data_IF_096238753632
#
_entry.id   IF_096238753632
#
_cell.length_a   1.000
_cell.length_b   1.000
_cell.length_c   1.000
_cell.angle_alpha   90.00
_cell.angle_beta   90.00
_cell.angle_gamma   90.00
#
_symmetry.space_group_name_H-M   'P 1'
#
loop_
_entity.id
_entity.type
_entity.pdbx_description
1 polymer ?
#
# COMPACT_ATOMS: atom_id res chain seq x y z
N UNK A 1 -16.47 -16.68 4.43
CA UNK A 1 -15.93 -15.41 4.14
C UNK A 1 -15.73 -15.29 2.60
N UNK A 2 -15.69 -13.65 1.80
CA UNK A 2 -15.81 -13.76 0.66
C UNK A 2 -13.92 -13.85 0.68
N UNK A 3 -13.12 -14.87 0.08
CA UNK A 3 -12.15 -15.06 0.49
C UNK A 3 -11.56 -14.73 -1.41
N UNK A 4 -10.82 -13.76 -1.80
CA UNK A 4 -10.30 -13.38 -2.79
C UNK A 4 -9.57 -12.23 -3.23
N UNK A 5 -8.73 -12.22 -3.94
CA UNK A 5 -7.89 -10.77 -4.14
C UNK A 5 -9.05 -9.62 -4.93
N UNK A 6 -9.97 -9.45 -5.54
CA UNK A 6 -11.33 -8.59 -5.14
C UNK A 6 -11.89 -8.59 -4.37
N UNK A 7 -11.82 -9.21 -3.32
CA UNK A 7 -12.79 -8.89 -2.04
C UNK A 7 -11.57 -7.57 -1.07
N UNK A 8 -9.92 -7.89 -1.05
CA UNK A 8 -9.07 -7.82 -0.53
C UNK A 8 -8.96 -5.94 -1.02
N UNK A 9 -8.57 -6.27 -2.49
CA UNK A 9 -8.71 -4.80 -3.54
C UNK A 9 -9.87 -3.89 -3.04
N UNK A 10 -10.82 -3.54 -3.13
CA UNK A 10 -12.55 -3.37 -2.78
C UNK A 10 -12.22 -2.82 -1.03
N UNK A 11 -11.72 -3.62 -0.34
CA UNK A 11 -11.55 -3.04 0.82
C UNK A 11 -10.20 -2.02 1.41
N UNK A 12 -9.01 -2.65 0.45
CA UNK A 12 -7.84 -1.73 0.44
C UNK A 12 -8.69 -0.19 -0.79
N UNK A 13 -9.20 -0.42 -1.57
CA UNK A 13 -9.24 1.14 -2.20
C UNK A 13 -10.63 1.57 -1.43
N UNK A 14 -11.14 1.14 -0.65
CA UNK A 14 -12.31 2.03 0.53
C UNK A 14 -11.24 2.41 1.38
N UNK A 15 -10.28 1.97 1.96
CA UNK A 15 -9.59 2.91 3.34
C UNK A 15 -8.64 3.82 2.12
N UNK A 16 -8.05 3.32 1.40
CA UNK A 16 -7.18 4.50 0.54
C UNK A 16 -7.94 5.63 0.43
N UNK A 17 -9.23 5.70 -0.07
CA UNK A 17 -10.07 6.84 -0.35
C UNK A 17 -10.61 7.48 0.81
N UNK A 18 -10.05 7.24 1.68
CA UNK A 18 -10.06 7.82 3.40
C UNK A 18 -9.14 7.79 4.00
N UNK A 19 -8.11 8.01 3.28
CA UNK A 19 -6.79 8.25 4.18
C UNK A 19 -6.45 9.64 4.53
N UNK A 20 -6.88 10.77 3.82
CA UNK A 20 -6.97 11.66 4.43
C UNK A 20 -8.20 12.28 5.55
N UNK A 21 -8.81 11.28 5.89
CA UNK A 21 -9.40 12.09 6.74
C UNK A 21 -9.06 11.10 8.21
N UNK A 22 -8.43 9.38 7.86
CA UNK A 22 -7.80 9.36 9.14
C UNK A 22 -7.18 10.30 10.07
N UNK A 23 -6.97 9.71 11.56
CA UNK A 23 -6.84 10.30 12.80
C UNK A 23 -5.93 9.57 13.38
N UNK A 24 -5.60 8.26 13.29
CA UNK A 24 -5.30 7.21 13.87
C UNK A 24 -4.44 6.54 13.04
N UNK A 25 -2.93 6.20 13.80
CA UNK A 25 -2.04 5.43 12.46
C UNK A 25 -2.54 4.51 12.36
N UNK A 26 -3.13 3.46 13.43
CA UNK A 26 -3.68 2.23 12.87
C UNK A 26 -4.70 1.88 11.97
N UNK A 27 -5.44 3.14 11.48
CA UNK A 27 -6.05 3.20 10.31
C UNK A 27 -5.44 3.27 8.82
N UNK A 28 -4.25 3.93 9.05
CA UNK A 28 -2.91 3.83 7.98
C UNK A 28 -2.18 2.68 7.83
N UNK A 29 -1.64 2.18 8.86
CA UNK A 29 -1.14 1.19 9.14
C UNK A 29 -2.13 -0.42 8.76
N UNK A 30 -3.37 -0.10 8.47
CA UNK A 30 -4.11 -1.25 8.42
C UNK A 30 -4.45 -1.04 6.93
N UNK A 31 -4.45 0.16 6.36
CA UNK A 31 -4.15 0.39 4.65
C UNK A 31 -3.17 -0.60 4.21
N UNK A 32 -2.07 -0.06 4.65
CA UNK A 32 -0.63 -0.49 4.43
C UNK A 32 -0.53 -2.13 4.38
N UNK A 33 -1.53 -2.59 5.74
CA UNK A 33 -1.38 -4.15 6.01
C UNK A 33 -2.56 -4.82 4.65
N UNK A 34 -3.15 -3.93 4.13
CA UNK A 34 -4.31 -4.54 3.00
C UNK A 34 -3.25 -4.72 1.72
N UNK A 35 -2.64 -3.79 1.54
CA UNK A 35 -1.80 -3.45 0.18
C UNK A 35 -0.74 -4.91 0.18
N UNK A 36 -0.08 -5.54 1.60
CA UNK A 36 0.68 -6.75 1.77
C UNK A 36 -0.37 -7.87 1.28
N UNK A 37 -1.30 -7.52 1.75
CA UNK A 37 -2.09 -9.12 1.67
C UNK A 37 -2.07 -9.24 0.33
N UNK A 38 -2.47 -8.10 -0.44
CA UNK A 38 -2.48 -8.22 -2.22
C UNK A 38 -1.57 -8.61 -3.01
N UNK A 39 -0.59 -8.47 -2.55
CA UNK A 39 0.55 -8.30 -2.80
C UNK A 39 1.01 -9.66 -2.63
N UNK A 40 0.95 -9.98 -1.50
CA UNK A 40 1.12 -11.73 -1.42
C UNK A 40 0.47 -13.04 -2.91
N UNK A 41 -0.82 -12.32 -2.88
CA UNK A 41 -1.88 -12.95 -3.98
C UNK A 41 -1.42 -12.66 -5.38
N UNK A 42 -1.06 -11.78 -5.23
CA UNK A 42 -0.28 -11.42 -7.00
C UNK A 42 0.81 -12.15 -6.92
N UNK A 43 1.68 -11.68 -6.13
CA UNK A 43 3.27 -13.00 -5.75
C UNK A 43 3.02 -14.88 -5.93
N UNK A 44 1.24 -14.96 -5.50
CA UNK A 44 1.25 -16.44 -5.58
C UNK A 44 0.55 -16.81 -6.57
N UNK A 45 0.33 -15.85 -7.83
CA UNK A 45 -0.20 -16.07 -9.05
C UNK A 45 -1.53 -15.83 -9.31
N UNK A 46 -2.12 -15.21 -8.38
CA UNK A 46 -3.68 -14.59 -8.39
C UNK A 46 -3.98 -13.39 -9.63
N UNK A 47 -4.44 -13.72 -10.75
CA UNK A 47 -4.64 -12.69 -11.97
C UNK A 47 -5.89 -12.20 -11.68
N UNK A 48 -5.76 -10.67 -11.29
CA UNK A 48 -6.86 -9.76 -11.13
C UNK A 48 -7.68 -9.35 -12.25
N UNK A 49 -8.72 -9.09 -12.00
CA UNK A 49 -9.71 -9.14 -13.08
C UNK A 49 -9.48 -7.86 -13.80
N UNK A 50 -9.37 -6.79 -15.19
CA UNK A 50 -9.58 -5.48 -14.99
C UNK A 50 -10.03 -4.97 -14.73
N UNK A 51 -11.46 -4.73 -13.89
CA UNK A 51 -11.72 -4.24 -12.91
C UNK A 51 -11.33 -3.84 -11.53
N UNK A 52 -10.47 -5.22 -11.52
CA UNK A 52 -10.18 -5.03 -10.12
C UNK A 52 -8.45 -4.71 -9.75
N UNK A 53 -7.89 -4.71 -11.20
CA UNK A 53 -6.59 -4.05 -11.73
C UNK A 53 -7.03 -2.79 -11.66
N UNK A 54 -7.73 -2.33 -12.18
CA UNK A 54 -8.43 -0.76 -12.57
C UNK A 54 -8.37 0.18 -11.05
N UNK A 55 -9.19 -0.69 -10.39
CA UNK A 55 -9.37 -0.23 -8.44
C UNK A 55 -8.14 -0.51 -7.99
N UNK A 56 -7.31 -1.13 -8.33
CA UNK A 56 -6.16 -1.29 -7.57
C UNK A 56 -5.13 -0.34 -7.77
N UNK A 57 -4.96 0.31 -8.88
CA UNK A 57 -4.42 1.07 -9.71
C UNK A 57 -4.44 2.49 -8.97
N UNK A 58 -5.96 2.63 -9.22
CA UNK A 58 -6.78 4.02 -8.46
C UNK A 58 -6.47 4.52 -7.07
N UNK A 59 -6.48 3.16 -5.92
CA UNK A 59 -6.01 3.28 -4.75
C UNK A 59 -4.32 3.55 -4.59
N UNK A 60 -3.74 2.81 -5.16
CA UNK A 60 -2.65 3.31 -5.08
C UNK A 60 -2.20 4.59 -5.36
N UNK A 61 -2.85 5.27 -6.82
CA UNK A 61 -2.92 6.23 -7.04
C UNK A 61 -2.86 7.27 -5.56
N UNK A 62 -4.33 7.35 -4.87
CA UNK A 62 -4.39 7.70 -4.12
C UNK A 62 -3.98 7.62 -2.92
N UNK A 63 -3.32 6.82 -2.79
CA UNK A 63 -1.91 6.44 -1.51
C UNK A 63 -1.04 7.35 -1.59
N UNK A 64 -0.63 7.45 -2.91
CA UNK A 64 0.46 8.52 -3.55
C UNK A 64 0.25 9.71 -3.32
N UNK A 65 -1.17 9.93 -3.76
CA UNK A 65 -1.16 11.25 -3.20
C UNK A 65 -1.34 12.05 -1.99
N UNK A 66 -1.88 11.45 -0.82
CA UNK A 66 -1.70 11.05 0.37
C UNK A 66 -0.22 11.12 0.99
N UNK A 67 0.96 10.90 0.80
CA UNK A 67 2.52 10.39 1.09
C UNK A 67 2.48 11.15 2.06
N UNK A 68 2.99 12.72 1.33
CA UNK A 68 3.13 13.65 2.00
C UNK A 68 2.40 13.93 3.04
N UNK A 69 1.07 13.95 3.04
CA UNK A 69 0.05 14.10 3.96
C UNK A 69 0.66 13.24 5.38
N UNK A 70 0.21 11.91 4.82
CA UNK A 70 0.57 10.42 5.80
C UNK A 70 2.17 10.55 6.03
N UNK A 71 3.21 11.21 5.67
CA UNK A 71 4.60 11.34 6.42
C UNK A 71 4.87 12.21 7.43
N UNK A 72 3.96 13.25 6.99
CA UNK A 72 3.88 14.31 8.34
C UNK A 72 3.06 14.28 9.23
N UNK A 73 2.31 13.36 9.52
CA UNK A 73 1.02 13.32 10.43
C UNK A 73 1.60 12.00 10.94
N UNK A 74 1.59 11.05 10.33
CA UNK A 74 2.38 10.05 11.56
C UNK A 74 3.80 9.15 11.46
N UNK A 75 4.87 9.93 11.77
CA UNK A 75 5.91 9.99 11.08
C UNK A 75 6.60 8.83 11.80
N UNK A 76 5.98 8.07 12.54
CA UNK A 76 6.52 6.76 13.67
C UNK A 76 6.10 5.84 12.83
N UNK A 77 4.99 5.96 12.25
CA UNK A 77 4.95 4.85 10.72
C UNK A 77 5.93 4.66 9.73
N UNK A 78 6.29 5.86 9.31
CA UNK A 78 7.41 5.93 8.65
C UNK A 78 8.95 5.63 9.02
N UNK A 79 9.40 5.59 10.75
CA UNK A 79 10.37 5.79 11.02
C UNK A 79 11.33 4.73 10.43
N UNK A 80 12.41 5.25 10.24
CA UNK A 80 13.15 3.84 9.62
C UNK A 80 13.24 2.32 10.35
N UNK A 81 13.71 2.05 11.87
CA UNK A 81 13.44 1.43 13.04
C UNK A 81 12.09 0.38 12.48
N UNK A 82 11.14 0.78 11.85
CA UNK A 82 10.04 -0.06 11.45
C UNK A 82 9.90 -0.24 10.05
N UNK A 83 10.88 -0.19 9.38
CA UNK A 83 10.69 -0.38 7.73
C UNK A 83 12.03 -1.23 7.67
N UNK A 84 13.04 -1.05 8.79
CA UNK A 84 14.22 -1.70 8.09
C UNK A 84 14.07 -3.24 7.91
N UNK A 85 13.48 -4.16 8.03
CA UNK A 85 12.70 -5.39 7.85
C UNK A 85 12.04 -5.50 6.27
N UNK A 86 11.15 -4.54 5.95
CA UNK A 86 10.79 -4.64 4.88
C UNK A 86 11.12 -4.47 3.75
N UNK A 87 10.51 -5.09 2.74
CA UNK A 87 10.92 -5.04 1.31
C UNK A 87 10.72 -4.11 0.34
N UNK A 88 11.97 -3.26 -0.22
CA UNK A 88 11.64 -2.26 -0.80
C UNK A 88 10.34 -2.27 -2.04
N UNK A 89 10.54 -3.56 -2.84
CA UNK A 89 9.30 -4.16 -3.61
C UNK A 89 7.79 -3.62 -2.93
N UNK A 90 8.04 -3.64 -1.78
CA UNK A 90 6.65 -3.03 -0.68
C UNK A 90 6.22 -1.58 -0.70
N UNK A 91 6.63 -0.94 -1.89
CA UNK A 91 6.86 0.39 -1.61
C UNK A 91 6.02 2.11 -0.88
N UNK A 92 4.86 0.78 -0.57
CA UNK A 92 3.70 1.90 -0.10
C UNK A 92 4.33 1.81 1.78
N UNK A 93 5.38 1.50 2.00
CA UNK A 93 5.57 1.36 2.98
C UNK A 93 6.96 2.72 3.46
N UNK A 94 7.26 3.05 2.21
CA UNK A 94 8.55 3.42 2.17
C UNK A 94 7.91 5.10 1.53
N UNK A 95 7.10 5.51 1.70
CA UNK A 95 6.34 6.71 0.94
C UNK A 95 7.26 8.25 1.41
N UNK A 96 7.77 8.06 2.37
CA UNK A 96 8.74 8.93 2.71
C UNK A 96 9.93 8.95 1.55
N UNK A 97 10.56 8.20 1.29
CA UNK A 97 11.79 7.86 0.22
C UNK A 97 11.48 8.26 -0.81
N UNK A 98 9.96 8.76 -1.50
CA UNK A 98 9.58 9.64 -2.66
C UNK A 98 9.58 8.84 -3.83
N UNK A 99 9.59 9.39 -4.96
CA UNK A 99 9.51 8.55 -6.08
C UNK A 99 10.55 6.79 -6.74
N UNK A 100 11.34 7.45 -5.88
CA UNK A 100 13.05 6.52 -6.24
C UNK A 100 12.41 5.34 -6.09
N UNK A 101 12.07 5.08 -5.00
CA UNK A 101 11.43 3.43 -4.34
C UNK A 101 10.42 2.61 -5.05
N UNK A 102 9.66 3.37 -5.63
CA UNK A 102 8.83 3.01 -6.68
C UNK A 102 9.51 2.67 -8.30
N UNK A 103 10.44 2.95 -8.72
CA UNK A 103 11.24 2.71 -10.01
C UNK A 103 12.40 1.79 -9.69
N UNK A 104 12.29 1.56 -9.16
CA UNK A 104 13.49 0.52 -8.52
C UNK A 104 12.77 -0.30 -7.93
N UNK A 105 12.25 -1.55 -8.52
CA UNK A 105 12.27 -3.38 -7.86
C UNK A 105 13.80 -3.61 -7.82
N UNK A 106 14.68 -3.04 -8.04
CA UNK A 106 15.75 -3.68 -8.25
C UNK A 106 15.63 -5.57 -7.89
N UNK A 107 16.18 -6.38 -8.66
CA UNK A 107 17.01 -6.80 -9.62
C UNK A 107 17.58 -7.67 -8.60
N UNK A 108 17.24 -8.58 -8.13
CA UNK A 108 17.87 -9.98 -7.09
C UNK A 108 17.96 -10.60 -8.37
N UNK A 109 19.53 -10.61 -7.97
CA UNK A 109 19.87 -11.41 -9.33
C UNK A 109 20.24 -13.00 -9.58
#
# INVERSE_FOLDING_TARGET
MPNGLDFEVRVYAAMAAALMTYEDELEVEGALNWRDAIEERLHAGETPSPETSHLLAEADAALIRASEVLVRRFPDLFHPQRKANIPRQNWWWHLDEGSQVRKHPEQVA
#
